data_IF_312552409171
#
_entry.id   IF_312552409171
#
_cell.length_a   1.000
_cell.length_b   1.000
_cell.length_c   1.000
_cell.angle_alpha   90.00
_cell.angle_beta   90.00
_cell.angle_gamma   90.00
#
_symmetry.space_group_name_H-M   'P 1'
#
loop_
_entity.id
_entity.type
_entity.pdbx_description
1 polymer ?
#
# COMPACT_ATOMS: atom_id res chain seq x y z
N UNK A 1 -1.94 8.18 -3.73
CA UNK A 1 -1.51 10.50 -3.18
C UNK A 1 -2.04 11.20 -4.99
N UNK A 2 -0.92 11.10 -5.84
CA UNK A 2 -1.00 11.68 -6.93
C UNK A 2 -2.33 11.44 -7.69
N UNK A 3 -2.79 11.04 -7.97
CA UNK A 3 -4.13 10.56 -8.90
C UNK A 3 -5.48 11.38 -7.64
N UNK A 4 -5.00 11.75 -6.23
CA UNK A 4 -6.02 12.78 -5.71
C UNK A 4 -5.32 13.75 -5.63
N UNK A 5 -5.00 14.37 -6.15
CA UNK A 5 -3.87 15.95 -6.04
C UNK A 5 -3.11 16.58 -5.43
N UNK A 6 -2.31 15.91 -4.90
CA UNK A 6 -1.96 16.62 -3.48
C UNK A 6 -0.15 16.35 -3.98
N UNK A 7 -0.21 18.04 -3.65
CA UNK A 7 1.01 18.60 -3.70
C UNK A 7 1.91 17.90 -3.61
N UNK A 8 2.82 17.78 -5.30
CA UNK A 8 4.55 17.36 -5.44
C UNK A 8 5.61 17.01 -3.44
N UNK A 9 5.48 18.27 -3.02
CA UNK A 9 6.36 18.17 -1.85
C UNK A 9 5.61 17.15 -0.50
N UNK A 10 4.51 16.88 -0.63
CA UNK A 10 3.96 16.39 0.48
C UNK A 10 4.09 14.65 -0.04
N UNK A 11 3.73 14.26 -0.94
CA UNK A 11 4.18 13.22 -1.38
C UNK A 11 5.12 13.02 -1.73
N UNK A 12 6.38 13.58 -1.85
CA UNK A 12 8.02 13.43 -1.16
C UNK A 12 8.35 13.12 -0.13
N UNK A 13 7.98 14.06 0.94
CA UNK A 13 8.28 13.94 2.07
C UNK A 13 7.74 12.39 2.44
N UNK A 14 6.20 12.19 2.00
CA UNK A 14 5.99 10.68 2.37
C UNK A 14 6.93 9.54 1.84
N UNK A 15 7.35 9.98 0.75
CA UNK A 15 8.14 9.03 0.28
C UNK A 15 9.43 8.97 1.59
N UNK A 16 10.21 9.86 2.04
CA UNK A 16 11.18 10.15 2.34
C UNK A 16 11.35 9.30 3.75
N UNK A 17 9.75 9.59 4.19
CA UNK A 17 9.34 8.39 5.17
C UNK A 17 9.31 7.49 5.29
N UNK A 18 9.51 6.52 3.87
CA UNK A 18 9.05 5.29 3.50
C UNK A 18 10.69 4.69 2.90
N UNK A 19 11.64 5.58 2.51
CA UNK A 19 12.46 5.45 1.87
C UNK A 19 13.64 4.64 2.98
N UNK A 20 14.70 4.56 2.75
CA UNK A 20 15.89 4.13 3.56
C UNK A 20 15.87 4.22 4.91
N UNK A 21 14.55 3.87 5.36
CA UNK A 21 14.82 3.35 7.23
C UNK A 21 14.94 1.85 7.41
N UNK A 22 15.78 1.99 8.22
CA UNK A 22 16.23 0.59 8.45
C UNK A 22 16.01 0.36 10.28
N UNK A 23 15.13 -0.74 10.15
CA UNK A 23 14.55 -1.66 10.94
C UNK A 23 14.89 -2.37 12.09
N UNK A 24 14.90 -2.05 12.98
CA UNK A 24 15.67 -3.43 14.48
C UNK A 24 14.64 -3.60 14.85
N UNK A 25 14.63 -4.92 15.61
CA UNK A 25 13.31 -5.74 16.37
C UNK A 25 14.28 -5.92 17.48
N UNK A 26 13.52 -5.77 18.81
CA UNK A 26 13.67 -6.40 19.86
C UNK A 26 12.85 -7.35 20.48
N UNK A 27 13.40 -8.69 20.61
CA UNK A 27 12.28 -9.59 21.03
C UNK A 27 13.28 -10.23 22.34
N UNK A 28 12.11 -10.28 23.24
CA UNK A 28 12.84 -10.90 24.65
C UNK A 28 14.34 -9.86 25.07
N UNK A 29 14.28 -9.37 25.13
CA UNK A 29 15.26 -8.23 25.27
C UNK A 29 16.30 -8.50 24.60
N UNK A 30 16.68 -9.12 23.52
CA UNK A 30 17.71 -9.35 22.01
C UNK A 30 17.14 -8.51 21.23
N UNK A 31 18.09 -7.55 20.37
CA UNK A 31 18.24 -6.63 19.39
C UNK A 31 18.54 -7.83 18.17
N UNK A 32 17.53 -7.61 16.85
CA UNK A 32 17.95 -8.17 15.44
C UNK A 32 18.91 -7.22 15.34
N UNK A 33 19.51 -8.00 14.01
CA UNK A 33 20.15 -7.32 13.00
C UNK A 33 19.12 -6.45 12.40
N UNK A 34 19.89 -5.00 11.99
CA UNK A 34 18.86 -4.23 11.57
C UNK A 34 19.06 -5.16 10.08
N UNK A 35 17.57 -4.16 9.40
CA UNK A 35 17.49 -4.96 7.79
C UNK A 35 16.45 -3.57 7.66
N UNK A 36 16.51 -3.96 6.10
CA UNK A 36 15.94 -3.19 5.15
C UNK A 36 14.56 -3.08 4.45
N UNK A 37 13.24 -2.72 4.72
CA UNK A 37 12.13 -2.80 4.37
C UNK A 37 12.01 -2.16 2.84
N UNK A 38 11.46 -3.05 1.89
CA UNK A 38 11.27 -2.32 0.37
C UNK A 38 10.11 -2.42 0.06
N UNK A 39 9.47 -2.71 0.90
CA UNK A 39 7.64 -2.93 0.94
C UNK A 39 6.81 -2.74 2.24
N UNK A 40 5.81 -1.66 1.83
CA UNK A 40 5.04 -1.74 3.34
C UNK A 40 5.65 -0.48 4.06
N UNK A 41 4.53 -0.59 5.29
CA UNK A 41 4.56 0.42 6.61
C UNK A 41 4.43 0.17 7.37
N UNK A 42 5.14 0.77 8.51
CA UNK A 42 4.98 0.01 9.90
C UNK A 42 4.10 0.48 10.68
N UNK A 43 3.40 -1.15 10.36
CA UNK A 43 1.89 -1.50 10.96
C UNK A 43 1.27 -0.34 12.16
N UNK A 44 2.28 -0.07 12.86
CA UNK A 44 2.48 1.26 14.56
C UNK A 44 2.88 2.30 13.85
N UNK A 45 2.25 3.01 12.75
CA UNK A 45 2.41 4.14 12.04
C UNK A 45 1.56 4.99 11.83
N UNK A 46 1.32 6.54 12.35
CA UNK A 46 -0.24 7.01 12.25
C UNK A 46 0.38 7.07 10.36
N UNK A 47 1.40 7.41 10.00
CA UNK A 47 0.99 7.64 8.42
C UNK A 47 0.78 6.15 7.54
N UNK A 48 1.24 5.19 8.02
CA UNK A 48 0.43 3.75 7.62
C UNK A 48 -1.25 3.98 7.65
N UNK A 49 -1.95 3.94 9.01
CA UNK A 49 -3.46 4.71 8.76
C UNK A 49 -4.33 5.30 8.19
N UNK A 50 -3.23 6.69 7.83
CA UNK A 50 -3.48 7.73 6.55
C UNK A 50 -3.97 6.96 5.16
N UNK A 51 -2.47 6.81 4.61
CA UNK A 51 -1.96 5.91 3.44
C UNK A 51 -3.02 4.62 2.98
N UNK A 52 -3.46 4.05 4.11
CA UNK A 52 -4.33 2.88 4.36
C UNK A 52 -5.64 3.39 3.71
N UNK A 53 -6.30 4.36 4.79
CA UNK A 53 -7.60 5.16 4.51
C UNK A 53 -7.42 5.66 2.41
N UNK A 54 -6.37 6.37 2.03
CA UNK A 54 -6.13 6.92 0.87
C UNK A 54 -6.35 5.70 -0.13
N UNK A 55 -5.76 4.67 0.04
CA UNK A 55 -5.52 3.53 -0.63
C UNK A 55 -7.00 2.55 -0.90
N UNK A 56 -7.92 2.37 0.47
CA UNK A 56 -9.31 1.88 0.54
C UNK A 56 -10.25 2.79 -0.56
N UNK A 57 -10.37 4.26 0.14
CA UNK A 57 -11.03 5.15 -0.64
C UNK A 57 -10.57 5.06 -2.39
N UNK A 58 -9.57 4.72 -2.91
CA UNK A 58 -9.11 4.73 -4.23
C UNK A 58 -9.94 3.38 -4.31
N UNK A 59 -9.78 2.23 -3.92
CA UNK A 59 -10.76 0.75 -4.19
C UNK A 59 -12.26 0.51 -4.16
N UNK A 60 -12.59 1.48 -2.88
CA UNK A 60 -14.04 1.76 -3.27
C UNK A 60 -14.71 2.55 -4.22
N UNK A 61 -13.66 3.49 -4.22
CA UNK A 61 -14.11 4.71 -5.48
C UNK A 61 -14.29 4.09 -7.04
N UNK A 62 -13.12 2.67 -7.62
CA UNK A 62 -12.76 1.64 -8.54
C UNK A 62 -14.33 1.08 -8.65
N UNK A 63 -14.32 0.24 -7.35
CA UNK A 63 -15.67 -0.61 -7.15
C UNK A 63 -17.03 -0.19 -7.13
N UNK A 64 -16.94 1.05 -7.12
CA UNK A 64 -18.61 1.95 -7.93
C UNK A 64 -18.12 2.22 -8.80
N UNK A 65 -17.35 2.39 -9.63
CA UNK A 65 -17.50 2.78 -10.84
C UNK A 65 -17.68 1.95 -12.06
N UNK A 66 -17.26 0.47 -11.45
CA UNK A 66 -17.29 -0.86 -11.82
C UNK A 66 -18.59 -1.20 -11.89
N UNK A 67 -19.48 -1.27 -10.51
CA UNK A 67 -20.52 -1.55 -10.73
C UNK A 67 -21.71 -0.53 -11.31
N UNK A 68 -20.81 0.49 -11.82
CA UNK A 68 -22.21 1.19 -12.93
C UNK A 68 -22.13 0.77 -14.36
N UNK A 69 -21.24 0.30 -14.63
CA UNK A 69 -20.29 0.08 -15.72
C UNK A 69 -20.85 -1.70 -16.22
N UNK A 70 -21.54 -2.41 -15.24
CA UNK A 70 -21.88 -3.33 -15.18
C UNK A 70 -23.49 -3.35 -15.62
N UNK A 71 -23.98 -2.17 -15.06
CA UNK A 71 -25.85 -2.32 -15.65
C UNK A 71 -25.97 -1.79 -16.46
N UNK A 72 -24.74 -1.51 -17.73
CA UNK A 72 -25.40 -0.55 -18.86
C UNK A 72 -25.31 -1.61 -20.13
N UNK A 73 -24.30 -2.55 -19.56
CA UNK A 73 -24.15 -3.85 -20.45
C UNK A 73 -25.30 -4.95 -20.32
N UNK A 74 -26.73 -5.04 -20.52
CA UNK A 74 -27.57 -5.75 -20.73
C UNK A 74 -26.56 -7.06 -22.06
N UNK A 75 -25.99 -8.57 -21.40
CA UNK A 75 -25.47 -9.65 -22.36
C UNK A 75 -24.29 -9.21 -22.66
N UNK A 76 -23.66 -10.23 -21.45
CA UNK A 76 -22.59 -10.89 -21.78
C UNK A 76 -21.94 -11.32 -20.23
N UNK A 77 -22.29 -12.97 -19.70
CA UNK A 77 -21.28 -13.42 -19.25
C UNK A 77 -19.95 -13.26 -19.15
N UNK A 78 -19.33 -12.49 -18.92
CA UNK A 78 -17.26 -12.88 -18.78
C UNK A 78 -16.83 -12.14 -17.70
N UNK A 79 -16.98 -13.06 -16.40
CA UNK A 79 -16.18 -12.76 -15.45
C UNK A 79 -14.93 -12.31 -15.96
N UNK A 80 -14.69 -11.09 -16.27
CA UNK A 80 -12.84 -11.00 -16.49
C UNK A 80 -12.44 -10.18 -15.53
N UNK A 81 -11.98 -11.25 -15.31
CA UNK A 81 -11.05 -11.07 -14.10
C UNK A 81 -10.16 -9.67 -14.09
N UNK A 82 -10.62 -8.86 -12.82
CA UNK A 82 -9.27 -7.46 -13.18
C UNK A 82 -8.42 -7.99 -12.91
N UNK A 83 -7.21 -7.43 -13.69
CA UNK A 83 -5.57 -7.63 -13.63
C UNK A 83 -5.18 -6.66 -12.13
N UNK A 84 -5.97 -5.90 -10.95
CA UNK A 84 -5.76 -4.77 -10.35
C UNK A 84 -5.97 -5.45 -9.10
N UNK A 85 -6.04 -6.85 -8.39
CA UNK A 85 -6.11 -6.96 -7.11
C UNK A 85 -4.37 -6.46 -6.46
N UNK A 86 -5.32 -5.42 -5.85
CA UNK A 86 -4.00 -4.64 -4.69
C UNK A 86 -4.02 -6.23 -3.47
N UNK A 87 -3.00 -6.78 -3.40
CA UNK A 87 -2.90 -7.84 -2.64
C UNK A 87 -2.91 -7.01 -1.55
N UNK A 88 -3.02 -7.90 -0.54
CA UNK A 88 -2.60 -7.63 1.42
C UNK A 88 -1.18 -7.92 1.34
N UNK A 89 -1.03 -8.38 0.80
CA UNK A 89 0.65 -8.67 0.11
C UNK A 89 1.65 -7.77 0.17
N UNK A 90 0.92 -7.40 -0.62
CA UNK A 90 1.72 -5.51 -1.61
C UNK A 90 1.80 -4.66 -0.85
N UNK A 91 1.07 -4.11 0.92
CA UNK A 91 0.45 -3.59 1.74
C UNK A 91 1.41 -4.22 2.97
N UNK A 92 1.65 -5.15 3.29
CA UNK A 92 2.59 -5.82 4.09
C UNK A 92 4.24 -5.30 4.00
N UNK A 93 4.61 -5.58 5.18
CA UNK A 93 6.42 -5.10 5.69
C UNK A 93 7.13 -6.38 4.51
N UNK A 94 7.47 -5.70 3.69
CA UNK A 94 8.36 -7.19 3.19
C UNK A 94 9.98 -6.37 3.72
N UNK A 95 10.98 -8.02 3.81
CA UNK A 95 11.88 -7.51 4.66
C UNK A 95 12.85 -8.11 3.69
N UNK A 96 14.66 -7.53 3.50
CA UNK A 96 15.54 -8.16 3.15
C UNK A 96 16.82 -8.08 4.11
N UNK A 97 17.39 -9.31 3.95
CA UNK A 97 18.88 -8.95 5.10
C UNK A 97 19.81 -7.84 4.67
N UNK A 98 20.13 -7.78 5.26
CA UNK A 98 21.69 -6.44 4.84
C UNK A 98 22.70 -7.02 4.75
N UNK A 99 22.97 -8.05 3.73
CA UNK A 99 24.33 -8.84 3.33
C UNK A 99 23.76 -9.94 1.96
N UNK A 100 23.21 -9.01 0.89
CA UNK A 100 23.36 -9.51 -0.11
C UNK A 100 23.81 -8.56 -1.24
#
# INVERSE_FOLDING_TARGET
MKEFGFPKELINLTKLCMENVKYQMRMNGIESEAFIVETGLKQSDVLFLLLFNLALEKAVRRSKRNKLRSTSHKSTRVCRRSKHHVRWDDLMMKTKPLGE
#
